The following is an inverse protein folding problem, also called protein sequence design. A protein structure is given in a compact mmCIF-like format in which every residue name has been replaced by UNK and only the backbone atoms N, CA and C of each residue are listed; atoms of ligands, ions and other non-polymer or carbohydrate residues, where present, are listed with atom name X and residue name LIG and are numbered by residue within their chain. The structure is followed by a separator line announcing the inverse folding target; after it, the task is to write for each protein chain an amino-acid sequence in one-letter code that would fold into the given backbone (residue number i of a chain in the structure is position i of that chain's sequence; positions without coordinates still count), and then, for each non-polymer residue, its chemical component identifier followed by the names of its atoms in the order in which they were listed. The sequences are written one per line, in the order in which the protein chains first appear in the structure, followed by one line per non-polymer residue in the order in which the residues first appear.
data_IF_854186817881
#
_entry.id   IF_854186817881
#
_cell.length_a   1.000
_cell.length_b   1.000
_cell.length_c   1.000
_cell.angle_alpha   90.00
_cell.angle_beta   90.00
_cell.angle_gamma   90.00
#
_symmetry.space_group_name_H-M   'P 1'
#
loop_
_entity.id
_entity.type
_entity.pdbx_description
1 polymer ?
#
# COMPACT_ATOMS: atom_id res chain seq x y z
N UNK A 1 -10.42 14.99 20.62
CA UNK A 1 -9.87 15.25 19.20
C UNK A 1 -10.80 14.24 18.96
N UNK A 2 -11.83 14.69 17.91
CA UNK A 2 -12.76 13.62 17.23
C UNK A 2 -11.81 12.54 16.43
N UNK A 3 -12.86 11.18 15.93
CA UNK A 3 -12.00 10.27 15.11
C UNK A 3 -12.32 10.68 13.77
N UNK A 4 -12.20 12.23 12.98
CA UNK A 4 -12.61 11.99 12.16
C UNK A 4 -11.53 12.92 11.18
N UNK A 5 -11.22 12.15 9.88
CA UNK A 5 -10.58 13.00 8.98
C UNK A 5 -11.10 14.28 8.42
N UNK A 6 -10.78 15.36 8.24
CA UNK A 6 -11.49 17.05 8.30
C UNK A 6 -11.76 17.08 6.59
N UNK A 7 -11.19 16.77 6.03
CA UNK A 7 -10.90 16.96 4.51
C UNK A 7 -9.60 17.88 4.15
N UNK A 8 -9.55 18.08 2.79
CA UNK A 8 -8.72 18.47 2.27
C UNK A 8 -8.79 19.47 1.10
N UNK A 9 -7.32 20.57 0.80
CA UNK A 9 -7.28 21.56 -0.18
C UNK A 9 -7.79 20.96 -1.55
N UNK A 10 -7.79 21.41 -2.72
CA UNK A 10 -7.81 21.23 -4.01
C UNK A 10 -5.96 20.51 -4.30
N UNK A 11 -5.85 19.47 -4.94
CA UNK A 11 -4.72 19.30 -5.13
C UNK A 11 -4.51 18.92 -6.47
N UNK A 12 -5.41 18.35 -7.23
CA UNK A 12 -5.37 17.90 -8.72
C UNK A 12 -6.25 18.78 -9.57
N UNK A 13 -6.55 19.49 -10.67
CA UNK A 13 -7.27 19.42 -11.36
C UNK A 13 -7.33 18.90 -12.82
N UNK A 14 -8.44 18.61 -13.36
CA UNK A 14 -8.61 18.15 -14.44
C UNK A 14 -9.24 19.06 -15.54
N UNK A 15 -8.60 18.80 -16.85
CA UNK A 15 -8.59 19.60 -18.15
C UNK A 15 -8.85 18.64 -18.97
N UNK A 16 -10.56 18.99 -19.64
CA UNK A 16 -10.34 18.61 -20.75
C UNK A 16 -10.73 19.65 -22.11
N UNK A 17 -9.83 19.04 -23.16
CA UNK A 17 -10.05 20.72 -24.06
C UNK A 17 -9.78 21.75 -23.81
N UNK A 18 -9.00 21.83 -23.05
CA UNK A 18 -8.34 23.24 -22.11
C UNK A 18 -9.53 24.18 -21.40
N UNK A 19 -10.83 23.23 -20.66
CA UNK A 19 -11.98 23.61 -20.19
C UNK A 19 -11.37 22.70 -18.60
N UNK A 20 -11.22 23.21 -18.00
CA UNK A 20 -11.49 22.79 -16.07
C UNK A 20 -12.34 22.06 -16.09
N UNK A 21 -12.52 20.75 -15.75
CA UNK A 21 -13.55 19.87 -16.07
C UNK A 21 -13.98 19.05 -14.54
N UNK A 22 -12.87 19.97 -13.72
CA UNK A 22 -13.08 18.88 -12.19
C UNK A 22 -11.91 19.32 -11.48
N UNK A 23 -12.29 18.78 -10.48
CA UNK A 23 -10.94 18.88 -9.17
C UNK A 23 -10.66 17.86 -8.34
N UNK A 24 -9.79 17.26 -7.72
CA UNK A 24 -9.77 15.99 -6.57
C UNK A 24 -9.58 17.18 -5.63
N UNK A 25 -9.56 17.18 -4.10
CA UNK A 25 -9.92 17.25 -3.18
C UNK A 25 -8.71 16.43 -2.16
N UNK A 26 -7.50 16.85 -1.54
CA UNK A 26 -6.86 15.66 -0.74
C UNK A 26 -5.74 16.40 0.48
N UNK A 27 -5.32 15.91 1.23
CA UNK A 27 -3.92 15.84 1.36
C UNK A 27 -2.85 15.20 0.92
N UNK A 28 -2.04 16.31 1.44
CA UNK A 28 -0.11 15.43 1.40
C UNK A 28 0.34 16.21 2.21
N UNK A 29 1.45 15.40 2.60
CA UNK A 29 2.88 15.61 3.16
C UNK A 29 4.07 15.46 2.77
N UNK A 30 4.81 16.03 2.59
CA UNK A 30 6.36 15.42 2.70
C UNK A 30 7.21 15.78 3.30
N UNK A 31 7.62 14.45 3.76
CA UNK A 31 8.71 14.41 4.87
C UNK A 31 10.00 14.38 3.86
N UNK A 32 11.31 15.14 5.08
CA UNK A 32 12.69 14.84 4.04
C UNK A 32 13.27 13.66 4.81
N UNK A 33 14.52 13.46 4.82
CA UNK A 33 15.39 12.21 5.41
C UNK A 33 15.23 12.20 6.62
N UNK A 34 14.75 13.23 7.54
CA UNK A 34 15.20 13.22 8.97
C UNK A 34 14.16 12.83 9.39
N UNK A 35 12.95 12.90 8.56
CA UNK A 35 11.76 13.11 9.21
C UNK A 35 11.10 13.96 9.44
N UNK A 36 11.65 15.40 9.16
CA UNK A 36 10.84 16.55 8.95
C UNK A 36 10.41 17.06 8.18
N UNK A 37 9.49 17.91 8.77
CA UNK A 37 8.10 18.28 7.19
C UNK A 37 8.91 19.44 6.19
N UNK A 38 8.60 19.19 5.48
CA UNK A 38 9.37 20.44 4.38
C UNK A 38 7.99 20.61 3.67
N UNK A 39 7.09 20.29 3.42
CA UNK A 39 6.10 20.69 3.05
C UNK A 39 4.49 19.48 3.19
N UNK A 40 3.61 20.66 3.53
CA UNK A 40 1.91 20.31 3.70
C UNK A 40 1.14 20.85 3.62
N UNK A 41 -0.28 19.84 3.02
CA UNK A 41 -1.44 21.27 2.73
C UNK A 41 -2.79 20.09 2.96
N UNK A 42 -3.53 20.70 3.28
CA UNK A 42 -4.86 19.59 3.34
C UNK A 42 -4.44 19.10 5.04
N UNK A 43 -5.20 18.34 5.71
CA UNK A 43 -5.26 17.55 6.82
C UNK A 43 -4.53 16.54 7.16
N UNK A 44 -3.43 16.86 7.73
CA UNK A 44 -2.44 15.59 7.73
C UNK A 44 -2.13 15.17 8.99
N UNK A 45 -3.00 15.40 9.87
CA UNK A 45 -2.44 15.10 11.16
C UNK A 45 -3.63 14.47 12.22
N UNK A 46 -4.91 14.65 11.19
CA UNK A 46 -6.25 13.83 11.16
C UNK A 46 -6.09 12.47 11.48
N UNK A 47 -6.63 11.82 12.24
CA UNK A 47 -6.40 10.30 11.80
C UNK A 47 -7.48 9.75 10.53
N UNK A 48 -6.86 9.14 9.34
CA UNK A 48 -7.27 8.30 8.24
C UNK A 48 -6.58 7.28 8.37
N UNK A 49 -7.95 6.46 7.84
CA UNK A 49 -7.54 5.07 7.74
C UNK A 49 -6.50 4.63 6.35
N UNK A 50 -5.15 4.47 6.54
CA UNK A 50 -3.84 4.25 5.68
C UNK A 50 -4.08 2.84 4.52
N UNK A 51 -5.64 2.41 5.02
CA UNK A 51 -5.83 1.09 4.17
C UNK A 51 -4.62 -0.07 3.92
N UNK A 52 -4.72 -0.09 2.61
CA UNK A 52 -3.53 -1.27 2.20
C UNK A 52 -2.23 -0.92 2.44
N UNK A 53 -2.04 0.57 2.45
CA UNK A 53 -0.95 1.40 2.51
C UNK A 53 0.35 0.88 3.96
N UNK A 54 -0.94 0.45 4.96
CA UNK A 54 -0.24 -0.14 5.88
C UNK A 54 0.70 -1.37 5.98
N UNK A 55 0.35 -2.16 4.76
CA UNK A 55 0.67 -3.89 4.69
C UNK A 55 2.25 -4.13 5.29
N UNK A 56 2.68 -2.95 4.94
CA UNK A 56 4.36 -2.66 5.00
C UNK A 56 5.35 -3.11 6.78
N UNK A 57 3.88 -1.74 7.62
CA UNK A 57 4.14 -1.57 8.40
C UNK A 57 3.58 -3.74 9.55
N UNK A 58 2.64 -4.08 9.11
CA UNK A 58 2.14 -5.10 9.18
C UNK A 58 3.25 -6.59 9.23
N UNK A 59 3.77 -6.14 7.62
CA UNK A 59 4.75 -7.55 7.61
C UNK A 59 5.86 -6.91 8.58
N UNK A 60 6.92 -5.94 8.86
CA UNK A 60 6.98 -5.62 10.00
C UNK A 60 6.81 -6.34 11.76
N UNK A 61 5.79 -5.75 11.41
CA UNK A 61 5.09 -6.64 12.93
C UNK A 61 4.95 -8.33 13.16
N UNK A 62 5.15 -8.91 11.76
CA UNK A 62 5.16 -10.42 11.01
C UNK A 62 6.45 -10.55 11.70
N UNK A 63 7.39 -10.21 11.17
CA UNK A 63 8.54 -10.70 11.33
C UNK A 63 9.45 -10.75 12.79
N UNK A 64 8.85 -9.42 13.45
CA UNK A 64 8.89 -8.97 15.24
C UNK A 64 8.52 -10.38 15.68
N UNK A 65 7.42 -10.65 15.22
CA UNK A 65 6.42 -11.30 15.64
C UNK A 65 7.12 -13.50 15.75
N UNK A 66 8.14 -13.04 15.15
CA UNK A 66 8.62 -14.35 14.68
C UNK A 66 8.72 -15.04 13.37
N UNK A 67 7.56 -14.66 12.35
CA UNK A 67 7.84 -15.05 10.94
C UNK A 67 9.40 -15.02 10.57
N UNK A 68 9.38 -15.79 10.14
CA UNK A 68 11.03 -16.15 9.23
C UNK A 68 10.31 -16.97 7.39
N UNK A 69 10.91 -16.12 6.85
CA UNK A 69 10.89 -16.30 5.14
C UNK A 69 11.83 -15.78 4.15
N UNK A 70 12.33 -17.53 3.77
CA UNK A 70 13.55 -18.00 2.96
C UNK A 70 13.97 -17.35 2.15
N UNK A 71 12.33 -16.96 1.31
CA UNK A 71 12.38 -16.20 -0.19
C UNK A 71 11.90 -15.06 0.14
N UNK A 72 12.86 -13.34 -0.07
CA UNK A 72 12.29 -12.37 -0.22
C UNK A 72 10.86 -12.00 -0.87
N UNK A 73 10.14 -12.83 -1.86
CA UNK A 73 9.53 -12.45 -2.78
C UNK A 73 8.06 -13.21 -1.63
N UNK A 74 8.37 -14.09 -1.09
CA UNK A 74 7.09 -14.33 -0.06
C UNK A 74 6.80 -13.01 0.72
N UNK A 75 7.86 -12.28 1.41
CA UNK A 75 7.73 -11.13 2.54
C UNK A 75 7.33 -10.20 1.79
N UNK A 76 7.30 -10.00 0.20
CA UNK A 76 6.83 -9.03 -0.65
C UNK A 76 5.52 -9.14 -0.68
N UNK A 77 4.82 -10.59 -1.18
CA UNK A 77 3.07 -11.17 -1.11
C UNK A 77 2.92 -10.81 0.19
N UNK A 78 3.41 -10.57 0.86
CA UNK A 78 2.85 -10.53 2.58
C UNK A 78 2.62 -9.02 2.34
N UNK A 79 3.65 -8.02 1.97
CA UNK A 79 2.85 -6.89 1.95
C UNK A 79 1.71 -6.17 0.56
N UNK A 80 1.28 -7.28 -0.11
CA UNK A 80 0.43 -7.23 -1.09
C UNK A 80 -0.69 -6.61 -1.18
N UNK A 81 -0.87 -5.90 -2.17
CA UNK A 81 -2.81 -5.27 -2.81
C UNK A 81 -2.29 -6.72 -4.22
N UNK A 82 -2.21 -7.65 -4.11
CA UNK A 82 -1.63 -8.43 -5.37
C UNK A 82 -3.06 -8.25 -6.24
N UNK A 83 -2.62 -8.52 -7.31
CA UNK A 83 -3.90 -8.31 -8.64
C UNK A 83 -4.22 -9.63 -8.84
N UNK A 84 -4.40 -10.65 -8.47
CA UNK A 84 -4.38 -12.16 -8.75
C UNK A 84 -3.95 -12.88 -9.74
N UNK A 85 -3.13 -12.32 -10.34
CA UNK A 85 -2.49 -13.10 -11.60
C UNK A 85 -1.88 -14.26 -10.87
N UNK A 86 -1.52 -15.40 -12.09
CA UNK A 86 -0.82 -16.33 -11.54
C UNK A 86 0.09 -16.76 -10.56
N UNK A 87 1.25 -15.42 -10.74
CA UNK A 87 3.01 -15.55 -9.70
C UNK A 87 1.69 -15.09 -8.36
N UNK A 88 0.91 -14.65 -8.00
CA UNK A 88 0.72 -14.54 -6.96
C UNK A 88 -0.10 -15.68 -6.20
N UNK A 89 -1.12 -16.41 -7.13
CA UNK A 89 -2.21 -17.10 -6.27
C UNK A 89 -0.93 -18.49 -6.09
N UNK A 90 -0.46 -18.98 -6.85
CA UNK A 90 0.50 -20.30 -6.71
C UNK A 90 1.94 -20.12 -5.77
N UNK A 91 2.01 -18.77 -5.10
CA UNK A 91 3.02 -18.49 -4.01
C UNK A 91 2.27 -18.89 -3.05
N UNK A 92 1.38 -17.30 -2.89
CA UNK A 92 0.53 -17.62 -1.93
C UNK A 92 0.01 -19.44 -0.82
N UNK A 93 -0.61 -20.30 -2.16
CA UNK A 93 -0.57 -21.51 -2.05
C UNK A 93 0.45 -22.29 -1.76
N UNK A 94 1.74 -21.76 -2.33
CA UNK A 94 2.96 -22.45 -1.86
C UNK A 94 3.18 -22.21 -0.23
N UNK A 95 3.25 -21.11 -0.14
CA UNK A 95 3.31 -20.75 1.42
C UNK A 95 2.32 -20.87 1.97
N UNK A 96 0.76 -21.25 2.16
CA UNK A 96 0.06 -21.83 3.05
C UNK A 96 0.81 -23.21 3.53
N UNK A 97 0.89 -24.30 2.11
CA UNK A 97 0.84 -25.49 2.16
C UNK A 97 2.57 -25.56 3.19
N UNK A 98 3.52 -24.90 2.61
CA UNK A 98 4.91 -25.06 3.42
C UNK A 98 4.66 -25.14 5.13
N UNK A 99 3.77 -24.77 5.30
CA UNK A 99 3.21 -25.04 7.47
C UNK A 99 1.88 -25.61 7.34
N UNK A 100 1.56 -26.35 6.43
CA UNK A 100 0.35 -27.33 6.44
C UNK A 100 -0.76 -26.99 6.37
N UNK A 101 -0.81 -25.85 5.91
CA UNK A 101 -2.13 -25.16 5.38
C UNK A 101 -2.73 -25.21 4.35
N UNK A 102 -4.07 -24.68 3.51
CA UNK A 102 -4.76 -24.66 2.64
C UNK A 102 -5.39 -23.45 2.75
N UNK A 103 -5.92 -22.85 1.43
CA UNK A 103 -6.69 -21.45 1.28
C UNK A 103 -8.24 -21.64 2.32
N UNK A 104 -8.34 -22.58 2.62
CA UNK A 104 -9.81 -22.84 3.87
C UNK A 104 -9.16 -22.38 5.07
N UNK A 105 -7.86 -21.93 5.24
CA UNK A 105 -7.68 -21.49 6.63
C UNK A 105 -7.28 -19.40 6.45
N UNK A 106 -7.56 -19.51 4.74
CA UNK A 106 -7.91 -17.81 5.07
C UNK A 106 -9.32 -17.72 5.56
N UNK A 107 -9.31 -15.95 5.63
CA UNK A 107 -10.46 -15.42 6.13
C UNK A 107 -11.20 -14.06 5.71
N UNK A 108 -10.04 -13.89 4.64
CA UNK A 108 -10.48 -12.36 3.58
C UNK A 108 -11.24 -13.11 2.95
N UNK A 109 -12.44 -12.24 2.27
CA UNK A 109 -13.68 -12.62 1.43
C UNK A 109 -13.19 -13.26 0.39
N UNK A 110 -14.03 -14.35 -0.11
CA UNK A 110 -14.04 -14.82 -2.24
C UNK A 110 -14.32 -13.78 -2.77
N UNK A 111 -13.43 -13.18 -3.73
CA UNK A 111 -12.99 -11.83 -4.95
C UNK A 111 -12.53 -13.24 -6.43
N UNK A 112 -12.30 -12.21 -7.03
CA UNK A 112 -11.51 -12.57 -8.66
C UNK A 112 -10.92 -12.18 -8.77
N UNK A 113 -9.58 -11.89 -9.33
CA UNK A 113 -8.60 -11.54 -9.87
C UNK A 113 -8.58 -9.92 -9.94
N UNK A 114 -8.11 -9.26 -9.33
CA UNK A 114 -8.31 -7.47 -9.69
C UNK A 114 -7.56 -7.56 -11.40
N UNK A 115 -6.70 -8.04 -11.80
CA UNK A 115 -5.86 -7.88 -13.21
C UNK A 115 -7.33 -8.50 -14.23
N UNK A 116 -7.62 -7.85 -14.92
CA UNK A 116 -8.71 -7.91 -16.02
C UNK A 116 -8.08 -8.90 -17.32
N UNK A 117 -7.17 -9.41 -17.38
CA UNK A 117 -7.12 -10.71 -18.30
C UNK A 117 -6.92 -11.80 -17.16
N UNK A 118 -6.63 -11.69 -15.97
CA UNK A 118 -6.53 -13.27 -15.29
C UNK A 118 -7.79 -13.01 -14.98
N UNK A 119 -8.77 -12.31 -14.51
CA UNK A 119 -10.03 -12.10 -14.31
C UNK A 119 -11.26 -13.23 -15.07
N UNK A 120 -10.53 -11.74 -16.86
CA UNK A 120 -11.42 -12.78 -17.79
C UNK A 120 -10.60 -14.50 -18.23
N UNK A 121 -9.91 -14.90 -17.63
CA UNK A 121 -8.83 -16.00 -17.91
C UNK A 121 -9.71 -17.14 -16.83
N UNK A 122 -9.97 -16.40 -15.90
CA UNK A 122 -11.18 -17.41 -14.95
C UNK A 122 -12.32 -17.39 -14.94
N UNK A 123 -13.13 -16.09 -15.32
CA UNK A 123 -14.31 -16.94 -15.73
C UNK A 123 -14.70 -17.58 -17.08
N UNK A 124 -13.76 -17.35 -18.23
CA UNK A 124 -13.53 -18.47 -19.53
C UNK A 124 -13.01 -20.21 -19.01
N UNK A 125 -12.27 -19.92 -17.60
CA UNK A 125 -12.42 -21.65 -17.38
C UNK A 125 -13.83 -22.19 -16.02
N UNK A 126 -14.52 -21.37 -15.98
CA UNK A 126 -15.49 -21.51 -15.26
C UNK A 126 -15.44 -21.29 -13.37
N UNK A 127 -14.39 -20.97 -13.71
CA UNK A 127 -14.14 -20.28 -12.08
C UNK A 127 -14.62 -19.24 -11.24
N UNK A 128 -15.41 -19.77 -10.00
CA UNK A 128 -15.79 -18.75 -9.21
C UNK A 128 -14.82 -18.31 -7.78
N UNK A 129 -15.63 -17.05 -7.56
CA UNK A 129 -14.71 -16.07 -6.73
C UNK A 129 -13.84 -17.36 -5.53
N UNK A 130 -12.38 -16.72 -5.55
CA UNK A 130 -12.18 -17.40 -4.24
C UNK A 130 -11.28 -16.94 -3.26
N UNK A 131 -10.97 -17.16 -2.14
CA UNK A 131 -9.97 -16.40 -1.24
C UNK A 131 -8.81 -16.25 -1.63
N UNK A 132 -8.03 -16.89 -2.33
CA UNK A 132 -6.68 -17.08 -2.85
C UNK A 132 -6.54 -16.06 -3.59
N UNK A 133 -7.56 -15.82 -4.62
CA UNK A 133 -7.43 -14.57 -5.54
C UNK A 133 -8.11 -13.22 -5.17
N UNK A 134 -8.35 -13.14 -3.73
CA UNK A 134 -8.71 -12.30 -2.91
C UNK A 134 -7.31 -11.24 -3.04
N UNK A 135 -7.20 -9.87 -3.45
CA UNK A 135 -6.10 -8.90 -3.38
C UNK A 135 -5.11 -9.00 -2.13
N UNK A 136 -5.84 -9.10 -1.09
CA UNK A 136 -5.39 -9.18 0.16
C UNK A 136 -4.41 -10.61 0.80
N UNK A 137 -4.88 -12.01 -0.05
CA UNK A 137 -4.58 -13.49 0.05
C UNK A 137 -3.26 -13.10 0.67
N UNK A 138 -2.14 -12.56 0.10
CA UNK A 138 -0.95 -12.53 0.33
C UNK A 138 -0.33 -12.35 1.77
N UNK A 139 -1.31 -11.49 2.19
CA UNK A 139 -1.22 -10.71 3.38
C UNK A 139 -1.56 -11.73 4.66
N UNK A 140 -2.72 -11.87 4.06
CA UNK A 140 -3.54 -13.11 5.52
C UNK A 140 -2.97 -14.40 5.53
N UNK A 141 -2.07 -15.00 4.23
CA UNK A 141 -0.86 -16.03 4.23
C UNK A 141 0.19 -15.99 5.37
N UNK A 142 0.51 -14.43 4.84
CA UNK A 142 1.72 -13.73 5.58
C UNK A 142 1.37 -14.31 7.35
N UNK A 143 0.23 -13.75 7.74
CA UNK A 143 -0.36 -13.54 9.37
C UNK A 143 -0.29 -15.26 9.39
N UNK A 144 -1.14 -16.08 8.69
CA UNK A 144 -1.38 -17.27 9.03
C UNK A 144 0.21 -17.95 9.24
N UNK A 145 1.09 -17.84 8.65
CA UNK A 145 2.58 -18.17 8.55
C UNK A 145 3.16 -18.13 10.13
N UNK A 146 3.00 -16.39 10.73
CA UNK A 146 3.75 -15.61 11.85
C UNK A 146 2.51 -16.46 13.03
N UNK A 147 1.39 -16.75 12.68
CA UNK A 147 0.79 -17.86 13.55
C UNK A 147 1.37 -18.82 14.30
N UNK A 148 1.17 -19.79 13.42
CA UNK A 148 2.09 -21.09 12.96
C UNK A 148 3.53 -20.58 13.89
N UNK A 149 4.37 -19.73 13.42
CA UNK A 149 5.76 -19.93 13.57
C UNK A 149 5.83 -19.19 15.23
N UNK A 150 4.96 -18.67 16.07
CA UNK A 150 4.57 -18.05 16.84
C UNK A 150 4.35 -19.40 18.24
N UNK A 151 3.33 -19.99 17.66
CA UNK A 151 2.60 -21.22 18.73
C UNK A 151 1.09 -20.75 18.33
N UNK A 152 0.73 -19.78 18.06
CA UNK A 152 -0.27 -19.28 18.09
C UNK A 152 -1.85 -19.52 17.36
N UNK A 153 -3.15 -19.55 17.63
CA UNK A 153 -3.86 -20.21 16.74
C UNK A 153 -4.41 -19.71 15.79
N UNK A 154 -4.68 -20.19 14.47
CA UNK A 154 -4.49 -19.78 13.58
C UNK A 154 -6.17 -19.85 13.16
N UNK A 155 -6.88 -19.97 14.14
CA UNK A 155 -8.38 -19.69 14.02
C UNK A 155 -8.70 -17.96 14.38
N UNK A 156 -9.46 -17.12 14.42
CA UNK A 156 -9.76 -16.44 15.13
C UNK A 156 -8.41 -14.97 14.54
N UNK A 157 -7.90 -15.10 13.85
CA UNK A 157 -6.29 -14.33 13.18
C UNK A 157 -7.01 -13.06 12.99
N UNK A 158 -8.25 -12.59 12.61
CA UNK A 158 -8.79 -11.45 12.39
C UNK A 158 -9.22 -10.62 13.21
N UNK A 159 -9.54 -11.67 14.68
CA UNK A 159 -9.87 -10.88 16.04
C UNK A 159 -8.98 -9.89 16.37
N UNK A 160 -9.39 -8.41 16.98
CA UNK A 160 -8.11 -7.35 17.51
C UNK A 160 -7.82 -8.14 18.73
N UNK A 161 -8.35 -8.77 19.62
CA UNK A 161 -7.44 -9.33 21.04
C UNK A 161 -6.96 -10.42 20.78
N UNK A 162 -6.74 -11.25 19.54
CA UNK A 162 -6.01 -12.08 18.71
C UNK A 162 -4.55 -11.85 18.79
N UNK A 163 -3.18 -12.61 19.51
CA UNK A 163 -1.51 -11.87 19.84
C UNK A 163 -1.02 -11.22 18.33
N UNK A 164 -1.54 -12.03 17.43
CA UNK A 164 -1.28 -11.34 16.10
C UNK A 164 -1.83 -9.91 15.60
N UNK A 165 -2.95 -9.69 16.43
CA UNK A 165 -3.15 -8.16 15.51
C UNK A 165 -3.10 -7.05 16.51
N UNK A 166 -2.53 -8.12 17.86
CA UNK A 166 -1.85 -6.95 18.86
C UNK A 166 -0.24 -6.55 18.78
N UNK A 167 0.17 -7.69 18.17
CA UNK A 167 1.67 -7.62 17.10
C UNK A 167 1.88 -6.34 16.61
N UNK A 168 0.64 -6.91 15.55
CA UNK A 168 0.65 -5.48 14.15
C UNK A 168 0.44 -4.49 14.74
N UNK A 169 -0.76 -4.26 15.40
CA UNK A 169 -1.18 -3.13 16.24
C UNK A 169 -0.02 -2.10 16.72
N UNK A 170 0.56 -2.86 17.44
CA UNK A 170 2.09 -2.61 17.75
C UNK A 170 2.74 -2.25 16.85
N UNK A 171 3.57 -2.71 16.25
CA UNK A 171 4.43 -2.58 14.82
C UNK A 171 3.70 -1.09 14.24
N UNK A 172 2.51 -1.02 13.84
CA UNK A 172 1.92 0.04 13.13
C UNK A 172 2.34 1.48 13.93
N UNK A 173 1.95 1.41 15.19
CA UNK A 173 1.64 2.56 16.11
C UNK A 173 3.56 3.03 16.39
N UNK A 174 4.12 2.04 16.58
CA UNK A 174 5.82 2.22 16.42
C UNK A 174 6.42 3.10 15.61
N UNK A 175 5.79 2.22 14.29
CA UNK A 175 6.62 2.89 12.78
C UNK A 175 6.00 4.12 12.61
N UNK A 176 4.42 4.37 12.68
CA UNK A 176 4.00 5.50 12.74
C UNK A 176 4.36 6.38 13.59
N UNK A 177 4.94 6.51 14.85
CA UNK A 177 5.59 6.94 15.70
C UNK A 177 4.25 8.18 16.43
N UNK A 178 3.16 7.31 16.77
CA UNK A 178 1.50 7.70 17.08
C UNK A 178 0.76 6.55 17.76
N UNK A 179 -0.22 6.79 18.61
CA UNK A 179 -1.20 5.62 19.17
C UNK A 179 -2.07 5.72 18.38
N UNK A 180 -2.26 4.92 17.95
CA UNK A 180 -3.85 4.18 17.06
C UNK A 180 -5.17 4.44 18.06
N UNK A 181 -5.28 5.31 17.34
CA UNK A 181 -6.50 6.19 17.81
C UNK A 181 -7.99 5.52 17.07
N UNK A 182 -8.49 4.98 16.40
CA UNK A 182 -9.37 4.48 15.49
C UNK A 182 -9.22 2.70 15.08
N UNK A 183 -9.69 1.46 15.35
CA UNK A 183 -9.68 0.47 15.04
C UNK A 183 -11.21 0.01 14.03
N UNK A 184 -11.18 -0.03 13.05
CA UNK A 184 -12.41 -0.53 12.60
C UNK A 184 -11.73 -1.60 11.73
N UNK A 185 -13.14 -2.48 10.67
CA UNK A 185 -13.25 -3.47 10.13
C UNK A 185 -12.64 -2.95 8.83
N UNK A 186 -11.10 -3.82 8.04
CA UNK A 186 -11.14 -3.61 6.39
C UNK A 186 -12.06 -4.76 5.43
N UNK A 187 -12.14 -4.20 4.05
CA UNK A 187 -12.77 -4.69 2.75
C UNK A 187 -12.24 -6.16 3.01
N UNK A 188 -10.69 -6.78 3.69
CA UNK A 188 -10.66 -7.86 4.02
C UNK A 188 -10.83 -8.91 5.26
N UNK A 189 -11.63 -8.09 6.35
CA UNK A 189 -12.18 -8.66 7.36
C UNK A 189 -11.19 -8.11 8.21
N UNK A 190 -9.61 -7.66 8.30
CA UNK A 190 -8.61 -7.78 9.02
C UNK A 190 -8.97 -6.33 10.12
N UNK A 191 -8.67 -6.25 10.79
CA UNK A 191 -8.65 -4.78 11.54
C UNK A 191 -8.01 -3.84 10.64
N UNK A 192 -8.58 -2.27 10.73
CA UNK A 192 -8.00 -0.88 10.02
C UNK A 192 -7.85 -0.38 10.88
N UNK A 193 -6.04 0.32 10.97
CA UNK A 193 -5.53 1.15 12.04
C UNK A 193 -4.96 2.41 11.61
N UNK A 194 -6.36 3.43 12.51
CA UNK A 194 -6.20 4.92 12.31
C UNK A 194 -4.98 5.69 12.44
N UNK A 195 -4.20 6.04 11.69
CA UNK A 195 -3.52 7.02 11.97
C UNK A 195 -3.25 8.29 10.78
N UNK A 196 -2.44 9.50 11.31
CA UNK A 196 -2.03 10.80 10.85
C UNK A 196 -1.55 10.10 9.46
N UNK A 197 -1.99 11.23 8.44
CA UNK A 197 -0.86 10.82 6.67
C UNK A 197 0.71 11.32 7.09
N UNK A 198 0.94 12.38 7.90
CA UNK A 198 2.32 12.13 9.02
C UNK A 198 2.48 11.08 9.53
N UNK A 199 1.88 10.13 10.33
CA UNK A 199 2.67 8.90 10.69
C UNK A 199 2.66 7.78 9.59
N UNK A 200 2.04 8.05 8.28
CA UNK A 200 2.19 6.98 7.47
C UNK A 200 3.28 7.07 6.72
N UNK A 201 3.63 8.64 6.55
CA UNK A 201 4.65 9.34 6.06
C UNK A 201 5.93 8.77 6.39
N UNK A 202 5.90 9.34 7.87
CA UNK A 202 7.21 8.83 9.17
C UNK A 202 7.22 7.07 8.96
N UNK A 203 6.66 6.49 9.08
CA UNK A 203 6.46 4.88 8.66
C UNK A 203 7.37 4.19 8.04
N UNK A 204 6.93 4.87 6.24
CA UNK A 204 7.55 4.56 4.88
C UNK A 204 9.11 5.61 4.75
N UNK A 205 9.18 6.15 5.75
CA UNK A 205 11.01 6.83 6.14
C UNK A 205 11.75 6.39 6.19
N UNK A 206 11.05 5.74 7.92
CA UNK A 206 11.84 4.23 8.93
C UNK A 206 11.98 3.21 7.99
N UNK A 207 10.82 3.00 7.05
CA UNK A 207 11.54 1.39 6.74
C UNK A 207 12.61 1.57 5.42
N UNK A 208 12.56 2.47 4.68
CA UNK A 208 13.65 3.04 4.16
C UNK A 208 15.23 3.17 4.21
N UNK A 209 15.36 4.05 5.77
CA UNK A 209 16.33 4.45 6.14
C UNK A 209 17.03 3.48 7.13
N UNK A 210 16.16 2.16 7.73
CA UNK A 210 16.34 0.91 8.26
C UNK A 210 17.75 0.57 7.71
N UNK A 211 18.87 0.31 9.01
CA UNK A 211 20.16 -0.89 8.76
C UNK A 211 20.02 -1.65 8.14
N UNK A 212 20.88 -2.53 7.10
CA UNK A 212 20.60 -3.58 6.62
C UNK A 212 20.52 -4.90 7.85
N UNK A 213 19.37 -5.80 7.42
CA UNK A 213 19.70 -6.58 8.94
C UNK A 213 18.10 -6.49 9.63
N UNK A 214 17.58 -5.71 10.11
CA UNK A 214 16.65 -4.94 10.05
C UNK A 214 15.03 -5.33 9.79
N UNK A 215 14.12 -5.74 10.52
CA UNK A 215 13.06 -6.24 9.92
C UNK A 215 12.50 -4.81 9.08
N UNK A 216 12.55 -3.83 9.38
CA UNK A 216 11.84 -2.94 8.84
C UNK A 216 12.55 -2.76 7.45
N UNK A 217 13.93 -2.81 7.15
CA UNK A 217 14.86 -2.81 6.31
C UNK A 217 14.66 -4.28 5.03
N UNK A 218 14.58 -5.43 5.69
CA UNK A 218 13.98 -6.34 5.20
C UNK A 218 12.52 -6.25 4.53
N UNK A 219 11.82 -5.83 5.05
CA UNK A 219 10.17 -5.55 4.19
C UNK A 219 10.79 -4.46 2.93
N UNK A 220 10.94 -3.47 3.16
CA UNK A 220 11.01 -2.34 1.92
C UNK A 220 12.79 -3.23 0.95
N UNK A 221 13.17 -3.67 1.16
CA UNK A 221 14.29 -4.23 0.07
C UNK A 221 13.25 -5.47 -0.75
N UNK A 222 12.83 -6.58 -0.14
CA UNK A 222 11.62 -7.57 -0.37
C UNK A 222 10.76 -7.01 -1.62
N UNK A 223 9.98 -6.05 -1.38
CA UNK A 223 9.23 -5.07 -1.89
C UNK A 223 9.87 -4.77 -3.32
N UNK A 224 11.01 -4.01 -3.26
CA UNK A 224 11.91 -3.47 -3.87
C UNK A 224 11.99 -4.35 -5.02
N UNK A 225 12.96 -5.98 -4.49
CA UNK A 225 13.07 -6.71 -5.27
C UNK A 225 12.39 -7.73 -6.24
N UNK A 226 10.95 -7.55 -5.52
CA UNK A 226 9.69 -8.08 -6.30
C UNK A 226 8.20 -7.20 -6.45
N UNK A 227 8.56 -6.23 -7.15
CA UNK A 227 7.43 -5.09 -7.30
C UNK A 227 6.26 -5.54 -7.49
N UNK A 228 6.26 -6.55 -8.78
CA UNK A 228 5.58 -7.12 -9.32
C UNK A 228 4.52 -7.69 -8.67
N UNK A 229 5.23 -8.67 -7.24
CA UNK A 229 4.52 -9.67 -6.48
C UNK A 229 3.59 -8.35 -5.51
N UNK A 230 4.19 -7.19 -5.54
CA UNK A 230 3.25 -6.30 -4.68
C UNK A 230 2.03 -5.54 -5.20
N UNK A 231 1.84 -5.34 -6.43
CA UNK A 231 1.04 -4.71 -6.99
C UNK A 231 0.65 -4.91 -8.19
N UNK A 232 1.13 -5.97 -8.75
CA UNK A 232 1.03 -6.36 -10.27
C UNK A 232 1.52 -6.26 -11.20
N UNK A 233 1.62 -6.95 -12.40
CA UNK A 233 3.03 -6.86 -13.36
C UNK A 233 2.77 -6.04 -13.95
N UNK A 234 1.99 -4.86 -14.27
CA UNK A 234 1.59 -3.73 -15.24
C UNK A 234 1.02 -2.89 -14.42
N UNK A 235 1.40 -2.34 -13.28
CA UNK A 235 0.72 -1.22 -12.44
C UNK A 235 1.95 0.05 -12.65
N UNK A 236 1.36 0.97 -12.49
CA UNK A 236 2.16 2.13 -11.90
C UNK A 236 3.10 2.04 -10.92
N UNK A 237 2.82 1.66 -9.78
CA UNK A 237 3.43 1.48 -8.93
C UNK A 237 4.75 0.89 -9.00
N UNK A 238 4.57 -0.55 -9.91
CA UNK A 238 5.87 -1.71 -10.53
C UNK A 238 6.64 -0.49 -10.75
N UNK A 239 6.30 -0.14 -12.10
CA UNK A 239 7.36 1.31 -12.98
C UNK A 239 7.38 1.72 -12.10
N UNK A 240 6.99 2.42 -11.32
CA UNK A 240 7.87 3.49 -10.61
C UNK A 240 9.26 3.14 -9.78
N UNK A 241 8.55 2.02 -9.01
CA UNK A 241 9.49 1.10 -7.89
C UNK A 241 11.14 0.54 -8.94
N UNK A 242 10.60 0.10 -10.01
CA UNK A 242 11.48 -0.68 -10.89
C UNK A 242 12.35 0.88 -11.55
N UNK A 243 12.04 2.25 -11.93
CA UNK A 243 12.78 3.18 -12.85
C UNK A 243 13.35 4.01 -11.82
N UNK A 244 13.06 3.50 -10.33
CA UNK A 244 13.60 5.21 -9.32
C UNK A 244 14.36 4.26 -8.62
N UNK A 245 15.74 4.40 -8.26
CA UNK A 245 16.92 3.91 -7.79
C UNK A 245 16.01 3.90 -5.87
N UNK A 246 15.96 2.50 -4.89
CA UNK A 246 15.32 3.02 -4.11
C UNK A 246 14.01 2.96 -3.42
N UNK A 247 13.49 3.52 -4.73
CA UNK A 247 11.65 3.81 -4.34
C UNK A 247 11.02 2.83 -3.67
N UNK A 248 10.46 2.94 -2.01
CA UNK A 248 9.48 1.96 -1.90
C UNK A 248 7.82 2.75 -1.83
N UNK A 249 6.95 1.70 -2.24
CA UNK A 249 5.91 2.89 -3.21
C UNK A 249 4.45 1.48 -2.64
N UNK A 250 3.50 2.29 -1.65
CA UNK A 250 2.60 1.53 -1.70
C UNK A 250 1.21 2.17 -1.96
N UNK A 251 0.48 2.19 -2.48
CA UNK A 251 -1.13 2.46 -2.92
C UNK A 251 -2.37 1.97 -1.87
N UNK A 252 -2.77 2.61 -1.31
CA UNK A 252 -4.08 2.03 -0.43
C UNK A 252 -5.46 2.63 -1.09
N UNK A 253 -6.46 1.86 -0.87
CA UNK A 253 -7.85 2.13 -1.43
C UNK A 253 -8.51 3.26 -0.60
N UNK A 254 -9.32 3.71 -1.27
CA UNK A 254 -9.65 5.51 -0.81
C UNK A 254 -8.09 6.52 -0.97
N UNK A 255 -7.89 6.51 -2.20
CA UNK A 255 -7.06 7.58 -2.46
C UNK A 255 -5.52 7.49 -1.45
N UNK A 256 -5.67 6.56 -1.45
CA UNK A 256 -4.22 6.65 0.17
C UNK A 256 -3.08 5.97 -1.12
N UNK A 257 -1.85 7.12 -0.61
CA UNK A 257 -0.96 6.32 -1.36
C UNK A 257 0.84 7.34 -0.54
N UNK A 258 1.65 6.32 -0.38
CA UNK A 258 2.82 6.66 0.96
C UNK A 258 4.16 6.21 -0.32
N UNK A 259 5.12 6.97 -0.51
CA UNK A 259 5.95 6.75 -1.14
C UNK A 259 7.92 7.12 0.05
N UNK A 260 8.78 6.25 -0.47
CA UNK A 260 9.84 6.58 0.44
C UNK A 260 11.07 6.59 -0.45
N UNK A 261 11.99 7.13 -0.72
CA UNK A 261 13.41 6.99 -1.16
C UNK A 261 14.40 7.20 -0.07
N UNK A 262 15.61 6.57 0.01
CA UNK A 262 16.54 6.29 0.77
C UNK A 262 17.21 7.65 1.01
N UNK A 263 17.86 8.45 1.79
CA UNK A 263 18.57 9.98 1.78
C UNK A 263 17.50 10.85 1.03
N UNK A 264 16.45 10.89 0.55
CA UNK A 264 15.66 11.98 0.18
C UNK A 264 14.59 12.14 1.02
N UNK A 265 13.63 10.91 1.63
CA UNK A 265 12.19 11.60 2.70
C UNK A 265 11.33 11.03 1.95
N UNK A 266 10.18 11.05 2.36
CA UNK A 266 8.69 10.22 1.99
C UNK A 266 8.04 11.30 1.69
N UNK A 267 6.87 10.60 1.16
CA UNK A 267 5.39 11.49 0.74
C UNK A 267 4.31 10.95 1.28
N UNK A 268 3.53 10.92 1.70
CA UNK A 268 2.24 10.60 1.80
C UNK A 268 0.68 11.52 1.36
N UNK A 269 -0.38 10.97 0.56
CA UNK A 269 -1.36 11.45 0.11
C UNK A 269 -2.54 10.50 0.10
N UNK A 270 -3.41 11.39 0.35
CA UNK A 270 -5.16 10.81 0.58
C UNK A 270 -5.98 11.86 -0.61
N UNK A 271 -6.30 11.39 -1.11
CA UNK A 271 -7.98 11.92 -1.80
C UNK A 271 -9.05 11.58 -1.29
N UNK A 272 -9.79 13.21 -1.08
CA UNK A 272 -11.03 12.72 -0.22
C UNK A 272 -12.42 12.05 -0.89
N UNK A 273 -12.17 12.29 -2.32
CA UNK A 273 -12.78 11.60 -3.33
C UNK A 273 -12.25 9.61 -3.51
N UNK A 274 -11.22 9.61 -2.76
CA UNK A 274 -11.26 8.25 -2.98
C UNK A 274 -10.46 7.68 -4.07
N UNK A 275 -10.16 8.46 -4.88
CA UNK A 275 -9.77 8.23 -6.64
C UNK A 275 -8.42 8.25 -6.62
N UNK A 276 -7.72 7.14 -7.56
CA UNK A 276 -6.34 7.14 -7.48
C UNK A 276 -5.62 7.94 -8.64
N UNK A 277 -6.47 8.72 -9.38
CA UNK A 277 -6.10 8.90 -10.40
C UNK A 277 -5.30 10.43 -10.24
N UNK A 278 -5.97 11.27 -8.96
CA UNK A 278 -5.39 12.19 -8.71
C UNK A 278 -4.06 12.38 -8.19
N UNK A 279 -3.73 11.09 -7.63
CA UNK A 279 -2.36 10.84 -6.88
C UNK A 279 -1.31 11.17 -8.00
N UNK A 280 -1.50 10.81 -8.64
CA UNK A 280 0.34 11.15 -9.76
C UNK A 280 1.11 12.13 -10.32
N UNK A 281 -0.02 12.99 -10.19
CA UNK A 281 0.47 14.64 -10.30
C UNK A 281 0.58 14.99 -9.13
N UNK A 282 0.27 14.76 -8.32
CA UNK A 282 0.58 15.55 -6.96
C UNK A 282 1.40 14.41 -6.21
N UNK A 283 1.81 13.42 -6.39
CA UNK A 283 3.41 12.75 -5.93
C UNK A 283 4.41 13.18 -6.41
N UNK A 284 4.24 13.28 -8.31
CA UNK A 284 5.27 13.51 -8.77
C UNK A 284 5.83 14.99 -8.21
N UNK A 285 4.64 15.80 -8.54
CA UNK A 285 5.03 17.22 -7.28
C UNK A 285 5.94 17.19 -5.95
N UNK A 286 5.34 16.25 -5.14
CA UNK A 286 5.83 16.19 -4.02
C UNK A 286 7.11 15.70 -4.11
N UNK A 287 7.47 15.00 -4.69
CA UNK A 287 8.93 14.17 -4.76
C UNK A 287 10.08 15.59 -5.03
N UNK A 288 9.52 16.04 -6.22
CA UNK A 288 10.57 17.13 -6.47
C UNK A 288 10.89 18.36 -5.57
N UNK A 289 10.25 18.13 -4.26
CA UNK A 289 10.22 18.97 -3.02
C UNK A 289 11.85 18.13 -2.37
N UNK A 290 12.11 17.16 -2.50
CA UNK A 290 12.78 16.48 -1.95
C UNK A 290 14.00 15.90 -2.64
N UNK A 291 13.63 15.98 -4.20
CA UNK A 291 15.21 16.59 -5.29
C UNK A 291 15.05 15.12 -5.81
N UNK A 292 13.81 14.33 -5.84
CA UNK A 292 13.52 13.02 -6.55
C UNK A 292 12.61 13.71 -7.87
N UNK A 293 13.63 13.29 -8.41
CA UNK A 293 13.01 13.57 -10.07
C UNK A 293 13.50 12.49 -11.35
N UNK A 294 13.22 12.40 -12.34
CA UNK A 294 13.40 11.37 -13.63
C UNK A 294 12.55 11.38 -14.39
N UNK A 295 12.60 11.12 -15.99
CA UNK A 295 12.01 10.81 -16.96
C UNK A 295 10.27 9.55 -16.64
N UNK A 296 10.55 8.91 -15.68
CA UNK A 296 9.60 7.89 -15.63
C UNK A 296 8.76 8.70 -14.76
N UNK A 297 9.34 9.26 -13.68
CA UNK A 297 7.97 10.35 -12.57
C UNK A 297 7.45 11.41 -13.44
N UNK A 298 8.44 11.80 -14.42
CA UNK A 298 7.39 12.87 -15.46
C UNK A 298 6.52 12.04 -16.35
N UNK A 299 6.62 10.89 -16.74
CA UNK A 299 5.88 10.07 -17.65
C UNK A 299 4.01 9.63 -16.82
N UNK A 300 4.93 9.73 -15.03
CA UNK A 300 4.00 8.97 -14.22
C UNK A 300 2.70 10.46 -13.99
N UNK A 301 3.34 11.66 -14.24
CA UNK A 301 2.81 12.84 -13.81
C UNK A 301 1.82 13.04 -15.03
N UNK A 302 1.80 12.27 -16.41
CA UNK A 302 0.75 12.76 -17.12
C UNK A 302 -0.42 11.61 -16.85
N UNK A 303 -1.30 12.02 -16.64
CA UNK A 303 -2.40 11.47 -16.18
C UNK A 303 -3.76 11.75 -17.05
N UNK A 304 -3.49 11.20 -18.57
CA UNK A 304 -4.19 11.97 -19.54
C UNK A 304 -5.78 11.29 -19.54
N UNK A 305 -6.29 12.47 -20.28
CA UNK A 305 -7.55 12.12 -20.32
C UNK A 305 -7.70 12.06 -22.17
N UNK A 306 -8.80 10.85 -21.82
CA UNK A 306 -9.25 10.20 -23.45
C UNK A 306 -10.71 11.10 -24.03
N UNK A 307 -10.57 11.16 -25.43
CA UNK A 307 -11.74 11.15 -25.29
C UNK A 307 -11.46 10.25 -27.44
N UNK A 308 -12.70 9.47 -27.30
CA UNK A 308 -12.35 8.76 -28.85
C UNK A 308 -10.73 7.74 -29.25
N UNK A 309 -10.68 7.74 -28.03
CA UNK A 309 -9.26 6.74 -28.30
C UNK A 309 -7.85 7.58 -27.90
N UNK A 310 -8.14 9.39 -28.11
CA UNK A 310 -7.27 10.31 -28.30
C UNK A 310 -7.22 11.06 -27.32
N UNK A 311 -5.86 11.46 -26.73
CA UNK A 311 -5.64 12.71 -25.97
C UNK A 311 -6.63 14.12 -25.94
N UNK A 312 -7.09 14.11 -25.40
CA UNK A 312 -7.80 15.43 -25.17
C UNK A 312 -7.52 16.26 -23.69
N UNK A 313 -7.11 16.06 -23.06
CA UNK A 313 -6.52 16.30 -21.78
C UNK A 313 -5.27 15.97 -21.26
N UNK A 314 -5.52 16.29 -19.81
CA UNK A 314 -4.44 15.72 -18.78
C UNK A 314 -4.91 15.95 -17.43
N UNK A 315 -4.30 15.58 -16.32
CA UNK A 315 -4.54 15.51 -15.05
C UNK A 315 -3.21 16.62 -14.74
N UNK A 316 -3.28 17.93 -13.60
CA UNK A 316 -2.15 18.55 -12.97
C UNK A 316 -2.27 18.68 -11.40
N UNK A 317 -1.09 19.38 -11.16
CA UNK A 317 -0.79 19.07 -9.48
C UNK A 317 -1.26 20.57 -9.70
N UNK A 318 -1.91 20.99 -8.24
CA UNK A 318 -2.47 21.96 -7.96
C UNK A 318 -1.89 22.71 -6.83
N UNK A 319 -1.12 21.64 -6.24
CA UNK A 319 -0.80 21.82 -4.64
C UNK A 319 0.88 22.71 -4.45
#
# INVERSE_FOLDING_TARGET
MGKFYEGGVRLTEVVRSGFSEGYHHGSVVVLDASGTTVAATGDVESPMFPRSSNKPMQAVGMLRAGLRLTDPADLALACASHWGQDIHVNRAAAMLRSVGLDQSALRCPPDLPLDPAARADAIRAGGEPSRIQMNCSGKHTGMLLTCVAAGWPTEGYLSPEHPLQQALTAAVADLAGEEIVATAVDGCGAPLLGISLTGLARAFGTLVEAAPGGAERSVADAMRAYPELVSGTDTVERKLMAAVPGMLLKGGAEGVMAVAVPGAGAVAIKMDDGAHRGNRPVLVSALRRIGVTGPALEQAAQELVLGGGETVGELHSTW
#
